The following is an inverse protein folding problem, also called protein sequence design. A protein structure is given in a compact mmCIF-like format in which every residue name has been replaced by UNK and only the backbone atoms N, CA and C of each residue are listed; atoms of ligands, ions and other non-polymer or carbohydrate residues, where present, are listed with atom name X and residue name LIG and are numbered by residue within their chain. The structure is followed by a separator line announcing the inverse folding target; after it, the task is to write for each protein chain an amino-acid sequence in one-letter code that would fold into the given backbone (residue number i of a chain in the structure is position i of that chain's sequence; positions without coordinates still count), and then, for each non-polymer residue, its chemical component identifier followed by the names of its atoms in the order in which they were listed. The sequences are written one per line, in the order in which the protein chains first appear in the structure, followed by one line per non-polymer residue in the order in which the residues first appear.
data_IF_905736395266
#
_entry.id   IF_905736395266
#
_cell.length_a   1.000
_cell.length_b   1.000
_cell.length_c   1.000
_cell.angle_alpha   90.00
_cell.angle_beta   90.00
_cell.angle_gamma   90.00
#
_symmetry.space_group_name_H-M   'P 1'
#
loop_
_entity.id
_entity.type
_entity.pdbx_description
1 polymer ?
#
# COMPACT_ATOMS: atom_id res chain seq x y z
N UNK A 1 9.86 7.23 -20.14
CA UNK A 1 8.61 6.93 -19.28
C UNK A 1 8.25 5.98 -18.96
N UNK A 2 7.59 4.66 -19.97
CA UNK A 2 6.99 2.98 -19.24
C UNK A 2 7.69 2.49 -18.20
N UNK A 3 9.29 2.60 -18.73
CA UNK A 3 10.03 1.83 -17.75
C UNK A 3 9.97 2.36 -16.28
N UNK A 4 10.05 3.84 -16.26
CA UNK A 4 9.76 4.42 -14.78
C UNK A 4 8.74 4.38 -14.22
N UNK A 5 7.46 4.19 -15.77
CA UNK A 5 6.00 3.97 -14.49
C UNK A 5 6.36 2.31 -14.07
N UNK A 6 6.39 1.54 -15.31
CA UNK A 6 6.33 0.23 -14.54
C UNK A 6 7.26 0.11 -13.02
N UNK A 7 8.21 0.49 -12.54
CA UNK A 7 9.07 0.87 -11.69
C UNK A 7 8.22 1.14 -10.63
N UNK A 8 7.98 2.09 -10.75
CA UNK A 8 7.09 3.42 -9.52
C UNK A 8 5.99 2.09 -9.16
N UNK A 9 4.84 1.66 -10.23
CA UNK A 9 3.63 0.85 -10.23
C UNK A 9 4.38 -0.26 -9.67
N UNK A 10 5.28 -1.43 -9.62
CA UNK A 10 5.57 -2.45 -8.90
C UNK A 10 6.22 -2.10 -7.37
N UNK A 11 7.32 -0.71 -7.40
CA UNK A 11 7.28 -0.44 -5.96
C UNK A 11 6.40 -0.19 -5.08
N UNK A 12 5.24 0.26 -5.33
CA UNK A 12 4.02 0.57 -4.65
C UNK A 12 3.13 -0.78 -4.35
N UNK A 13 3.10 -1.75 -5.37
CA UNK A 13 2.79 -2.99 -5.19
C UNK A 13 3.42 -3.72 -4.46
N UNK A 14 4.64 -3.69 -4.60
CA UNK A 14 5.64 -4.08 -3.37
C UNK A 14 5.56 -3.74 -1.90
N UNK A 15 5.64 -2.02 -1.80
CA UNK A 15 5.41 -1.66 -0.61
C UNK A 15 3.86 -1.97 0.31
N UNK A 16 3.10 -2.71 -0.54
CA UNK A 16 1.79 -3.03 -0.22
C UNK A 16 1.82 -4.56 0.18
N UNK A 17 2.78 -5.36 -0.24
CA UNK A 17 2.53 -6.58 0.11
C UNK A 17 3.51 -6.46 1.60
N UNK A 18 4.78 -5.53 1.78
CA UNK A 18 5.63 -5.08 2.86
C UNK A 18 4.32 -4.83 3.70
N UNK A 19 3.33 -3.41 3.96
CA UNK A 19 2.21 -4.08 4.56
C UNK A 19 1.59 -5.14 5.07
N UNK A 20 0.86 -5.74 4.09
CA UNK A 20 0.37 -6.52 4.37
C UNK A 20 1.00 -8.22 5.55
N UNK A 21 2.34 -7.88 4.73
CA UNK A 21 3.46 -8.71 5.74
C UNK A 21 3.19 -8.22 7.29
N UNK A 22 3.61 -7.15 7.67
CA UNK A 22 3.86 -6.73 8.80
C UNK A 22 2.13 -6.44 9.40
N UNK A 23 1.06 -6.55 9.39
CA UNK A 23 -0.54 -6.87 9.29
C UNK A 23 -0.82 -7.90 9.63
N UNK A 24 -0.60 -8.81 9.07
CA UNK A 24 -1.09 -10.25 9.50
C UNK A 24 -0.26 -11.06 9.63
N UNK A 25 1.08 -10.80 9.64
CA UNK A 25 2.02 -11.51 9.95
C UNK A 25 2.75 -10.84 11.19
N UNK A 26 3.27 -9.88 11.30
CA UNK A 26 4.26 -9.75 11.90
C UNK A 26 3.48 -8.47 12.98
N UNK A 27 2.23 -8.31 12.87
CA UNK A 27 1.51 -7.22 14.09
C UNK A 27 2.28 -7.20 15.52
N UNK A 28 1.97 -8.56 15.69
CA UNK A 28 2.19 -8.71 17.43
C UNK A 28 3.74 -8.95 17.89
N UNK A 29 4.47 -8.84 16.72
CA UNK A 29 6.33 -8.94 16.87
C UNK A 29 6.62 -7.78 16.93
N UNK A 30 7.86 -7.35 17.75
CA UNK A 30 9.01 -6.71 17.96
C UNK A 30 8.81 -5.67 16.63
N UNK A 31 8.98 -5.86 15.13
CA UNK A 31 9.34 -5.27 14.24
C UNK A 31 7.98 -4.48 13.86
N UNK A 32 6.49 -5.55 13.94
CA UNK A 32 4.98 -4.77 13.31
C UNK A 32 4.82 -3.32 14.38
N UNK A 33 4.65 -3.67 16.11
CA UNK A 33 4.57 -3.27 17.24
C UNK A 33 5.38 -2.21 16.92
N UNK A 34 6.84 -1.72 16.71
CA UNK A 34 8.06 -0.34 16.05
C UNK A 34 7.56 0.04 15.10
N UNK A 35 6.78 -0.15 14.18
CA UNK A 35 6.19 0.42 13.21
C UNK A 35 5.48 0.65 13.34
N UNK A 36 4.10 0.27 13.81
CA UNK A 36 3.01 0.91 13.86
C UNK A 36 2.80 1.57 15.53
N UNK A 37 3.69 1.67 16.08
CA UNK A 37 3.75 2.41 17.56
C UNK A 37 2.83 1.30 18.24
N UNK A 38 2.44 0.44 18.38
CA UNK A 38 1.15 -0.36 19.60
C UNK A 38 2.38 -0.53 20.86
N UNK A 39 1.44 -0.89 21.78
CA UNK A 39 2.27 -1.17 22.55
C UNK A 39 1.66 -3.80 22.49
N UNK A 40 1.87 -4.06 23.62
CA UNK A 40 1.61 -5.43 23.62
C UNK A 40 0.34 -5.53 23.60
N UNK A 41 -0.35 -4.90 24.48
CA UNK A 41 -1.54 -5.55 24.64
C UNK A 41 -2.92 -4.61 23.68
N UNK A 42 -2.63 -3.60 22.94
CA UNK A 42 -3.05 -3.25 21.83
C UNK A 42 -2.99 -3.89 20.55
N UNK A 43 -1.54 -4.47 20.63
CA UNK A 43 -1.50 -5.22 19.45
C UNK A 43 -2.30 -6.50 19.04
N UNK A 44 -2.31 -7.32 20.62
CA UNK A 44 -3.30 -8.92 20.25
C UNK A 44 -4.59 -8.29 21.18
N UNK A 45 -4.88 -7.18 21.44
CA UNK A 45 -6.56 -6.38 21.19
C UNK A 45 -7.24 -6.44 19.68
N UNK A 46 -6.30 -6.22 19.15
CA UNK A 46 -6.45 -5.43 17.62
C UNK A 46 -5.92 -6.67 16.09
N UNK A 47 -5.20 -7.77 16.44
CA UNK A 47 -4.75 -8.46 16.22
C UNK A 47 -5.62 -9.04 14.78
N UNK A 48 -6.75 -9.42 15.02
CA UNK A 48 -7.71 -10.02 13.73
C UNK A 48 -7.93 -8.61 13.04
N UNK A 49 -7.95 -7.29 13.60
CA UNK A 49 -8.95 -6.42 12.67
C UNK A 49 -8.06 -5.85 11.85
N UNK A 50 -6.51 -6.00 12.14
CA UNK A 50 -4.90 -5.56 11.46
C UNK A 50 -4.94 -7.08 10.59
N UNK A 51 -4.85 -8.34 10.47
CA UNK A 51 -5.20 -9.17 10.03
C UNK A 51 -5.89 -8.82 8.49
N UNK A 52 -7.26 -8.48 8.60
CA UNK A 52 -8.28 -8.10 7.75
C UNK A 52 -7.77 -6.95 6.98
N UNK A 53 -6.95 -5.72 7.84
CA UNK A 53 -6.46 -4.69 6.57
C UNK A 53 -4.89 -5.38 5.85
N UNK A 54 -4.41 -5.97 6.34
CA UNK A 54 -3.53 -6.51 5.80
C UNK A 54 -3.70 -7.84 4.27
N UNK A 55 -5.30 -7.98 4.50
CA UNK A 55 -5.57 -8.48 3.03
C UNK A 55 -6.38 -7.99 2.01
N UNK A 56 -6.84 -6.81 2.41
CA UNK A 56 -7.44 -5.74 1.47
C UNK A 56 -6.19 -5.36 0.87
N UNK A 57 -4.83 -5.13 1.88
CA UNK A 57 -3.50 -4.62 1.28
C UNK A 57 -3.05 -5.59 -0.13
N UNK A 58 -3.37 -6.98 0.56
CA UNK A 58 -2.67 -7.64 -0.88
C UNK A 58 -3.73 -7.72 -1.95
N UNK A 59 -5.18 -7.37 -2.03
CA UNK A 59 -5.53 -6.97 -3.22
C UNK A 59 -5.40 -5.52 -3.61
N UNK A 60 -4.80 -5.00 -3.26
CA UNK A 60 -4.24 -3.84 -4.04
C UNK A 60 -2.76 -4.09 -4.45
N UNK A 61 -2.17 -4.86 -3.60
CA UNK A 61 -0.68 -5.50 -4.25
C UNK A 61 -0.78 -6.35 -5.75
N UNK A 62 -1.63 -6.83 -5.43
CA UNK A 62 -2.45 -8.16 -6.56
C UNK A 62 -3.14 -7.71 -7.90
N UNK A 63 -3.91 -6.48 -7.31
CA UNK A 63 -4.34 -5.59 -8.63
C UNK A 63 -2.87 -4.72 -9.61
N UNK A 64 -2.60 -4.15 -8.56
CA UNK A 64 -1.14 -3.65 -9.45
C UNK A 64 -0.18 -4.38 -10.25
N UNK A 65 0.13 -5.97 -9.54
CA UNK A 65 0.49 -6.85 -10.23
C UNK A 65 -0.07 -7.43 -11.27
N UNK A 66 -1.14 -7.78 -11.44
CA UNK A 66 -1.87 -8.07 -12.40
C UNK A 66 -1.97 -6.93 -13.42
N UNK A 67 -2.29 -5.68 -13.83
CA UNK A 67 -1.61 -4.48 -14.07
C UNK A 67 -0.56 -4.96 -15.10
N UNK A 68 0.48 -4.84 -14.24
CA UNK A 68 1.81 -4.77 -14.87
C UNK A 68 1.76 -6.06 -15.96
N UNK A 69 1.51 -6.93 -15.14
CA UNK A 69 1.52 -8.45 -15.75
C UNK A 69 0.79 -8.02 -17.30
N UNK A 70 -0.41 -7.83 -17.30
CA UNK A 70 -1.07 -7.96 -18.52
C UNK A 70 -0.90 -6.50 -18.92
N UNK A 71 0.07 -5.60 -18.77
CA UNK A 71 -0.05 -3.91 -19.38
C UNK A 71 -1.28 -3.33 -19.86
N UNK A 72 -1.59 -3.50 -18.14
CA UNK A 72 -3.16 -2.85 -18.21
C UNK A 72 -3.54 -1.36 -17.30
N UNK A 73 -3.48 -0.56 -18.20
CA UNK A 73 -2.83 0.80 -18.17
C UNK A 73 -4.11 1.43 -17.05
N UNK A 74 -5.63 1.10 -17.60
CA UNK A 74 -6.48 1.49 -16.77
C UNK A 74 -6.73 0.78 -15.46
N UNK A 75 -6.19 -0.42 -15.23
CA UNK A 75 -5.91 -1.25 -14.16
C UNK A 75 -5.42 -0.79 -12.99
N UNK A 76 -4.22 -0.34 -13.22
CA UNK A 76 -3.25 0.21 -12.66
C UNK A 76 -3.37 1.73 -11.75
N UNK A 77 -4.40 2.42 -12.94
CA UNK A 77 -4.85 3.67 -12.65
C UNK A 77 -5.51 3.50 -11.39
N UNK A 78 -6.68 2.69 -11.58
CA UNK A 78 -7.62 2.05 -10.64
C UNK A 78 -7.11 2.09 -9.31
N UNK A 79 -6.33 0.76 -9.34
CA UNK A 79 -5.83 0.95 -7.73
C UNK A 79 -4.77 1.65 -7.63
N UNK A 80 -4.10 2.41 -8.02
CA UNK A 80 -3.31 3.26 -7.59
C UNK A 80 -3.94 4.50 -7.15
N UNK A 81 -5.39 4.60 -7.75
CA UNK A 81 -6.37 5.64 -7.30
C UNK A 81 -6.71 5.27 -6.33
N UNK A 82 -7.20 4.03 -5.91
CA UNK A 82 -7.78 3.64 -4.30
C UNK A 82 -6.41 3.83 -3.63
N UNK A 83 -5.23 3.32 -3.86
CA UNK A 83 -4.18 3.74 -3.02
C UNK A 83 -3.53 5.02 -2.22
N UNK A 84 -4.12 5.88 -3.19
CA UNK A 84 -4.08 7.53 -3.10
C UNK A 84 -5.18 7.85 -1.95
N UNK A 85 -6.53 7.98 -2.07
CA UNK A 85 -7.47 7.51 -1.80
C UNK A 85 -7.57 7.09 0.02
N UNK A 86 -7.39 5.96 -0.18
CA UNK A 86 -6.74 5.52 0.91
C UNK A 86 -5.77 6.29 1.83
N UNK A 87 -4.21 6.17 1.21
CA UNK A 87 -3.63 6.80 1.55
C UNK A 87 -4.12 8.53 2.61
N UNK A 88 -4.77 9.01 1.73
CA UNK A 88 -5.26 10.27 2.25
C UNK A 88 -6.06 9.94 3.68
N UNK A 89 -6.93 9.33 3.03
CA UNK A 89 -7.70 8.87 4.04
C UNK A 89 -7.10 8.47 6.15
N UNK A 90 -6.24 7.84 5.23
CA UNK A 90 -5.56 7.09 6.43
C UNK A 90 -4.31 7.60 6.80
N UNK A 91 -3.95 9.22 6.17
CA UNK A 91 -3.49 10.27 6.45
C UNK A 91 -3.98 11.06 7.58
N UNK A 92 -5.39 11.39 7.19
CA UNK A 92 -5.88 12.11 8.30
C UNK A 92 -6.77 11.46 9.65
N UNK A 93 -6.80 10.24 9.17
CA UNK A 93 -7.23 9.58 10.74
C UNK A 93 -6.94 9.00 11.46
N UNK A 94 -5.41 8.27 11.08
CA UNK A 94 -4.12 7.41 11.98
C UNK A 94 -3.12 8.32 11.95
N UNK A 95 -2.23 8.77 10.82
CA UNK A 95 -1.29 9.13 10.64
C UNK A 95 -0.83 10.31 9.63
N UNK A 96 0.13 11.48 10.15
CA UNK A 96 0.13 12.09 8.32
C UNK A 96 1.42 11.00 7.86
N UNK A 97 2.25 10.45 8.44
CA UNK A 97 3.23 9.68 7.78
C UNK A 97 2.19 9.07 6.21
N UNK A 98 1.60 8.56 6.74
CA UNK A 98 0.68 7.09 5.63
C UNK A 98 0.44 8.05 4.30
N UNK A 99 0.29 9.69 4.18
CA UNK A 99 0.67 10.33 2.94
C UNK A 99 1.66 10.27 2.50
N UNK A 100 2.88 10.13 2.93
CA UNK A 100 3.97 9.92 2.27
C UNK A 100 4.31 9.01 2.07
N UNK A 101 4.01 7.60 2.86
CA UNK A 101 4.76 6.18 2.71
C UNK A 101 3.89 6.00 1.41
N UNK A 102 2.62 6.12 1.64
CA UNK A 102 1.60 5.28 0.68
C UNK A 102 1.21 6.25 -0.37
N UNK A 103 0.89 7.22 -0.18
CA UNK A 103 -0.53 8.36 -0.94
C UNK A 103 0.51 8.79 -2.19
N UNK A 104 1.46 9.63 -1.67
CA UNK A 104 2.66 10.42 -2.25
C UNK A 104 3.20 9.78 -3.40
N UNK A 105 3.81 8.17 -2.88
CA UNK A 105 4.18 7.57 -4.33
C UNK A 105 3.68 6.63 -4.88
N UNK A 106 2.11 6.60 -4.71
CA UNK A 106 1.21 6.48 -5.86
C UNK A 106 0.71 7.36 -6.58
N UNK A 107 0.84 8.52 -6.11
CA UNK A 107 0.56 9.83 -6.86
C UNK A 107 1.40 10.10 -7.66
N UNK A 108 2.90 9.76 -7.55
CA UNK A 108 4.15 9.63 -8.08
C UNK A 108 3.81 8.86 -9.51
N UNK A 109 3.86 7.30 -9.13
CA UNK A 109 3.07 6.28 -10.31
C UNK A 109 2.05 6.95 -11.59
N UNK A 110 0.87 7.16 -10.62
CA UNK A 110 0.11 7.96 -11.41
C UNK A 110 0.38 8.70 -12.88
N UNK A 111 1.45 9.92 -12.31
CA UNK A 111 2.11 10.68 -12.90
C UNK A 111 2.70 10.69 -14.29
N UNK A 112 3.60 9.39 -13.33
CA UNK A 112 4.46 8.97 -14.80
C UNK A 112 3.88 8.01 -15.55
N UNK A 113 2.63 7.32 -15.37
CA UNK A 113 1.64 6.39 -16.72
C UNK A 113 1.26 7.71 -17.11
N UNK A 114 0.29 8.44 -16.51
CA UNK A 114 -0.30 9.47 -17.54
C UNK A 114 0.67 10.40 -18.39
N UNK A 115 2.30 10.51 -17.91
CA UNK A 115 3.22 10.85 -18.84
C UNK A 115 3.78 9.81 -19.91
N UNK A 116 3.60 8.58 -19.73
CA UNK A 116 3.92 7.35 -20.37
C UNK A 116 3.06 7.06 -21.81
N UNK A 117 1.91 7.29 -21.34
CA UNK A 117 0.54 7.19 -22.21
C UNK A 117 0.23 8.08 -23.18
#
# INVERSE_FOLDING_TARGET
MILLASILVGAVALLHVYILVLEMVLWTRPLGMKVFRNSPEKAQATRVLAANQGLYNGFLAAGLAWGLVAQRVDVMLFFLGCVVVAGLYGGWSVSRRIVFVQALPAALAIAALLLAY
#
